data_IF_834477564516
#
_entry.id   IF_834477564516
#
_cell.length_a   1.000
_cell.length_b   1.000
_cell.length_c   1.000
_cell.angle_alpha   90.00
_cell.angle_beta   90.00
_cell.angle_gamma   90.00
#
_symmetry.space_group_name_H-M   'P 1'
#
loop_
_entity.id
_entity.type
_entity.pdbx_description
1 polymer ?
#
# COMPACT_ATOMS: atom_id res chain seq x y z
N UNK A 1 -14.15 -19.75 -13.35
CA UNK A 1 -15.25 -19.11 -12.88
C UNK A 1 -15.04 -17.92 -13.88
N UNK A 2 -16.35 -18.04 -15.06
CA UNK A 2 -16.01 -17.27 -16.03
C UNK A 2 -16.44 -15.25 -15.32
N UNK A 3 -16.27 -14.42 -16.12
CA UNK A 3 -16.73 -13.20 -15.87
C UNK A 3 -18.07 -13.00 -15.53
N UNK A 4 -18.93 -13.29 -16.43
CA UNK A 4 -20.18 -13.68 -16.08
C UNK A 4 -20.82 -14.68 -15.05
N UNK A 5 -20.43 -15.25 -15.03
CA UNK A 5 -20.82 -16.62 -13.71
C UNK A 5 -20.14 -15.38 -12.10
N UNK A 6 -19.63 -14.81 -12.12
CA UNK A 6 -19.11 -13.95 -10.82
C UNK A 6 -19.74 -12.99 -10.92
N UNK A 7 -20.32 -12.10 -11.81
CA UNK A 7 -21.44 -10.98 -12.13
C UNK A 7 -22.61 -11.47 -11.44
N UNK A 8 -23.26 -12.93 -12.06
CA UNK A 8 -24.34 -13.61 -11.31
C UNK A 8 -24.16 -13.89 -10.36
N UNK A 9 -23.37 -14.07 -9.39
CA UNK A 9 -23.12 -14.80 -8.31
C UNK A 9 -23.48 -13.47 -7.35
N UNK A 10 -23.04 -12.22 -7.76
CA UNK A 10 -22.67 -11.24 -7.39
C UNK A 10 -24.53 -10.66 -7.24
N UNK A 11 -25.28 -11.13 -7.84
CA UNK A 11 -26.58 -10.87 -8.32
C UNK A 11 -26.68 -9.96 -9.55
N UNK A 12 -26.02 -9.83 -10.70
CA UNK A 12 -26.24 -8.93 -11.95
C UNK A 12 -26.26 -10.10 -12.54
N UNK A 13 -27.70 -9.47 -13.60
CA UNK A 13 -27.94 -10.29 -15.11
C UNK A 13 -26.49 -9.65 -15.82
N UNK A 14 -26.17 -10.53 -16.47
CA UNK A 14 -24.65 -10.56 -17.46
C UNK A 14 -25.28 -10.77 -19.18
N UNK A 15 -24.94 -10.00 -20.00
CA UNK A 15 -24.99 -10.35 -21.58
C UNK A 15 -24.09 -9.91 -22.21
N UNK A 16 -23.38 -11.40 -23.08
CA UNK A 16 -22.41 -10.87 -23.74
C UNK A 16 -22.39 -10.46 -24.93
N UNK A 17 -21.58 -9.77 -25.50
CA UNK A 17 -22.03 -8.80 -26.87
C UNK A 17 -20.93 -8.56 -27.33
N UNK A 18 -21.42 -8.48 -29.07
CA UNK A 18 -20.56 -7.97 -29.53
C UNK A 18 -21.12 -6.65 -30.65
N UNK A 19 -21.56 -5.98 -29.49
CA UNK A 19 -21.46 -4.43 -30.94
C UNK A 19 -20.24 -3.48 -31.30
N UNK A 20 -21.06 -2.79 -32.12
CA UNK A 20 -20.41 -1.81 -32.79
C UNK A 20 -19.89 -0.33 -31.77
N UNK A 21 -19.64 0.19 -32.33
CA UNK A 21 -19.04 1.54 -31.51
C UNK A 21 -20.54 2.29 -31.23
N UNK A 22 -21.24 2.75 -32.00
CA UNK A 22 -22.61 3.33 -32.02
C UNK A 22 -23.38 2.61 -30.98
N UNK A 23 -23.70 1.16 -31.10
CA UNK A 23 -24.22 0.34 -30.56
C UNK A 23 -23.96 0.41 -29.00
N UNK A 24 -22.67 0.42 -28.84
CA UNK A 24 -21.71 0.33 -27.61
C UNK A 24 -22.54 2.30 -27.21
N UNK A 25 -22.60 3.19 -27.53
CA UNK A 25 -23.09 4.45 -27.13
C UNK A 25 -24.33 4.26 -26.10
N UNK A 26 -25.66 3.54 -26.75
CA UNK A 26 -26.85 3.11 -26.41
C UNK A 26 -26.93 2.21 -25.43
N UNK A 27 -25.84 1.63 -25.20
CA UNK A 27 -25.93 0.68 -24.41
C UNK A 27 -25.95 0.76 -22.88
N UNK A 28 -26.54 0.52 -21.66
CA UNK A 28 -26.59 0.69 -20.37
C UNK A 28 -25.15 0.79 -20.09
N UNK A 29 -24.99 1.81 -19.14
CA UNK A 29 -23.00 1.80 -18.55
C UNK A 29 -23.42 1.83 -16.88
N UNK A 30 -22.39 0.99 -16.13
CA UNK A 30 -21.40 0.63 -16.63
C UNK A 30 -21.15 -0.35 -17.33
N UNK A 31 -20.22 -0.86 -18.27
CA UNK A 31 -19.65 -1.86 -18.42
C UNK A 31 -18.92 -2.52 -18.96
N UNK A 32 -18.18 -3.75 -19.04
CA UNK A 32 -16.86 -4.33 -19.42
C UNK A 32 -16.37 -4.30 -20.53
N UNK A 33 -15.47 -4.15 -21.06
CA UNK A 33 -14.93 -4.07 -22.59
C UNK A 33 -13.76 -4.60 -22.05
N UNK A 34 -13.49 -5.94 -23.46
CA UNK A 34 -12.36 -6.72 -23.48
C UNK A 34 -11.15 -5.59 -23.91
N UNK A 35 -9.88 -5.53 -23.72
CA UNK A 35 -9.05 -4.26 -24.00
C UNK A 35 -7.69 -4.70 -24.16
N UNK A 36 -7.41 -4.54 -25.31
CA UNK A 36 -5.88 -4.72 -26.13
C UNK A 36 -5.66 -6.58 -25.85
N UNK A 37 -6.76 -6.51 -26.52
CA UNK A 37 -6.71 -8.21 -26.41
C UNK A 37 -5.68 -8.81 -25.07
N UNK A 38 -5.40 -8.36 -24.00
CA UNK A 38 -4.96 -9.14 -22.41
C UNK A 38 -5.93 -8.62 -21.39
N UNK A 39 -6.85 -7.67 -21.23
CA UNK A 39 -7.39 -7.38 -20.13
C UNK A 39 -8.84 -6.77 -20.35
N UNK A 40 -9.56 -7.08 -19.39
CA UNK A 40 -10.66 -5.97 -18.91
C UNK A 40 -10.58 -4.70 -18.31
N UNK A 41 -11.08 -3.44 -19.29
CA UNK A 41 -11.98 -2.63 -18.54
C UNK A 41 -13.03 -2.20 -18.26
N UNK A 42 -13.10 -0.95 -17.51
CA UNK A 42 -14.97 -0.42 -17.16
C UNK A 42 -15.05 0.90 -18.03
N UNK A 43 -15.90 0.44 -19.31
CA UNK A 43 -16.50 1.74 -19.55
C UNK A 43 -17.22 2.03 -18.87
N UNK A 44 -17.32 3.40 -18.33
CA UNK A 44 -18.71 4.01 -17.32
C UNK A 44 -19.22 4.74 -17.96
N UNK A 45 -18.29 6.07 -18.67
CA UNK A 45 -19.24 7.46 -19.15
C UNK A 45 -18.51 7.42 -21.20
N UNK A 46 -19.54 7.93 -21.82
CA UNK A 46 -19.31 8.11 -22.91
C UNK A 46 -20.09 9.44 -23.32
N UNK A 47 -18.73 10.48 -23.45
CA UNK A 47 -19.13 11.46 -23.70
C UNK A 47 -18.81 12.52 -25.03
N UNK A 48 -19.18 13.44 -25.72
CA UNK A 48 -19.25 14.00 -26.95
C UNK A 48 -17.39 13.26 -27.75
N UNK A 49 -17.77 12.10 -28.20
CA UNK A 49 -16.84 11.16 -28.19
C UNK A 49 -15.64 10.44 -27.39
N UNK A 50 -15.39 11.00 -26.70
CA UNK A 50 -14.48 10.94 -25.32
C UNK A 50 -15.17 9.42 -24.51
N UNK A 51 -14.57 8.76 -24.63
CA UNK A 51 -14.40 7.30 -23.47
C UNK A 51 -14.08 7.33 -22.45
N UNK A 52 -15.17 7.28 -21.50
CA UNK A 52 -13.99 7.23 -19.65
C UNK A 52 -14.12 6.05 -19.52
N UNK A 53 -13.16 5.24 -19.21
CA UNK A 53 -12.04 4.02 -18.45
C UNK A 53 -12.14 4.10 -17.19
N UNK A 54 -12.38 2.72 -16.95
CA UNK A 54 -11.54 2.96 -15.28
C UNK A 54 -10.78 1.38 -16.04
N UNK A 55 -9.45 1.39 -15.98
CA UNK A 55 -8.47 0.59 -15.95
C UNK A 55 -8.34 0.17 -14.57
N UNK A 56 -7.65 -1.11 -14.50
CA UNK A 56 -7.40 -1.78 -13.20
C UNK A 56 -6.12 -1.41 -13.10
N UNK A 57 -5.20 -1.70 -13.83
CA UNK A 57 -3.26 -0.83 -14.02
C UNK A 57 -3.27 0.27 -13.78
N UNK A 58 -4.14 1.11 -14.47
CA UNK A 58 -3.90 2.83 -14.26
C UNK A 58 -4.87 3.54 -14.23
N UNK A 59 -5.83 3.35 -13.64
CA UNK A 59 -6.78 3.55 -13.44
C UNK A 59 -8.10 4.61 -13.45
N UNK A 60 -8.58 5.67 -13.56
CA UNK A 60 -9.34 6.31 -14.30
C UNK A 60 -8.90 7.37 -15.82
N UNK A 61 -8.66 6.90 -17.01
CA UNK A 61 -8.51 7.15 -18.05
C UNK A 61 -10.01 7.49 -19.53
N UNK A 62 -9.15 8.48 -20.03
CA UNK A 62 -9.87 9.15 -20.96
C UNK A 62 -9.27 8.73 -22.45
N UNK A 63 -10.39 7.97 -23.49
CA UNK A 63 -9.74 8.42 -25.07
C UNK A 63 -10.55 8.70 -25.79
N UNK A 64 -10.03 9.13 -26.87
CA UNK A 64 -10.83 9.23 -28.05
C UNK A 64 -11.58 8.29 -28.39
N UNK A 65 -12.36 8.38 -29.16
CA UNK A 65 -13.19 7.28 -30.22
C UNK A 65 -12.47 6.46 -31.19
N UNK A 66 -11.66 6.83 -31.75
CA UNK A 66 -10.36 6.89 -32.56
C UNK A 66 -9.64 5.55 -32.13
N UNK A 67 -9.01 5.91 -30.60
CA UNK A 67 -8.21 5.74 -29.93
C UNK A 67 -8.73 4.48 -28.58
N UNK A 68 -10.26 4.81 -28.26
CA UNK A 68 -11.10 3.38 -27.98
C UNK A 68 -11.17 2.33 -29.18
N UNK A 69 -11.49 2.75 -29.66
CA UNK A 69 -11.80 1.54 -31.09
C UNK A 69 -10.17 0.84 -30.99
N UNK A 70 -9.38 1.39 -31.61
CA UNK A 70 -8.39 0.76 -31.84
C UNK A 70 -7.44 0.04 -30.59
N UNK A 71 -7.84 0.18 -29.56
CA UNK A 71 -7.57 -0.56 -28.51
C UNK A 71 -8.46 -2.03 -27.91
N UNK A 72 -10.11 -1.12 -27.91
CA UNK A 72 -11.50 -2.11 -28.26
C UNK A 72 -11.49 -3.60 -28.94
N UNK A 73 -11.51 -2.91 -30.26
CA UNK A 73 -11.71 -4.14 -31.69
C UNK A 73 -10.23 -4.23 -31.98
N UNK A 74 -9.58 -3.25 -32.28
CA UNK A 74 -8.43 -3.62 -33.15
C UNK A 74 -7.79 -2.10 -33.91
N UNK A 75 -6.32 -1.95 -34.96
CA UNK A 75 -6.13 -1.13 -35.46
C UNK A 75 -7.14 -0.86 -36.77
N UNK A 76 -7.38 -1.99 -37.55
CA UNK A 76 -8.66 -2.12 -38.73
C UNK A 76 -9.97 -1.80 -38.50
N UNK A 77 -10.52 -1.92 -37.03
CA UNK A 77 -11.77 -1.77 -36.66
C UNK A 77 -12.21 0.45 -37.06
N UNK A 78 -13.25 -0.03 -37.59
CA UNK A 78 -14.14 1.48 -37.56
C UNK A 78 -15.32 1.08 -36.55
N UNK A 79 -16.17 2.59 -36.59
CA UNK A 79 -17.39 3.06 -35.60
C UNK A 79 -18.13 1.75 -35.97
N UNK A 80 -18.64 1.03 -37.37
CA UNK A 80 -19.46 0.28 -37.84
C UNK A 80 -18.69 -1.18 -37.46
N UNK A 81 -17.88 -1.96 -37.24
CA UNK A 81 -17.24 -2.69 -36.77
C UNK A 81 -17.97 -3.70 -35.58
N UNK A 82 -18.98 -4.87 -35.71
CA UNK A 82 -19.01 -5.41 -34.70
C UNK A 82 -18.34 -6.88 -33.93
N UNK A 83 -16.97 -6.56 -33.71
CA UNK A 83 -16.10 -7.37 -33.56
C UNK A 83 -15.99 -6.95 -31.65
N UNK A 84 -15.88 -5.77 -31.25
CA UNK A 84 -15.86 -5.26 -29.66
C UNK A 84 -16.77 -6.44 -28.78
N UNK A 85 -15.70 -6.92 -28.17
CA UNK A 85 -16.12 -7.86 -26.93
C UNK A 85 -16.33 -7.13 -25.68
N UNK A 86 -17.84 -6.88 -25.50
CA UNK A 86 -18.34 -6.38 -24.41
C UNK A 86 -19.01 -7.74 -23.03
N UNK A 87 -19.48 -7.49 -21.84
CA UNK A 87 -20.23 -7.45 -21.09
C UNK A 87 -20.93 -6.66 -20.31
N UNK A 88 -22.49 -6.96 -21.03
CA UNK A 88 -23.20 -5.78 -20.27
C UNK A 88 -23.79 -6.58 -18.62
N UNK A 89 -24.03 -5.36 -17.82
CA UNK A 89 -24.33 -5.68 -16.42
C UNK A 89 -25.71 -4.95 -16.16
N UNK A 90 -26.66 -5.65 -15.82
CA UNK A 90 -28.00 -4.99 -15.17
C UNK A 90 -28.10 -5.13 -13.90
N UNK A 91 -28.31 -4.57 -13.10
CA UNK A 91 -28.07 -4.94 -11.39
C UNK A 91 -30.22 -5.67 -11.16
N UNK A 92 -29.92 -6.76 -10.65
CA UNK A 92 -31.02 -7.08 -10.43
C UNK A 92 -31.74 -7.27 -9.36
N UNK A 93 -33.16 -7.58 -8.37
CA UNK A 93 -33.32 -7.09 -7.03
C UNK A 93 -32.51 -7.99 -6.01
N UNK A 94 -32.11 -9.05 -6.52
CA UNK A 94 -31.11 -9.48 -5.46
C UNK A 94 -29.92 -8.87 -5.42
N UNK A 95 -29.53 -8.03 -6.22
CA UNK A 95 -27.99 -7.35 -5.85
C UNK A 95 -28.51 -6.29 -4.86
N UNK A 96 -29.65 -5.54 -5.14
CA UNK A 96 -29.75 -4.76 -4.01
C UNK A 96 -30.60 -4.96 -2.78
N UNK A 97 -30.34 -6.92 -2.63
CA UNK A 97 -30.81 -6.68 -1.14
C UNK A 97 -29.32 -7.69 -0.84
N UNK A 98 -28.31 -7.60 -1.37
CA UNK A 98 -27.05 -7.86 -1.08
C UNK A 98 -26.74 -6.92 -0.05
N UNK A 99 -26.45 -6.77 1.37
CA UNK A 99 -26.10 -5.69 2.07
C UNK A 99 -24.46 -6.00 2.09
N UNK A 100 -23.99 -4.95 1.05
CA UNK A 100 -22.66 -4.20 1.07
C UNK A 100 -22.06 -4.18 2.39
N UNK A 101 -21.44 -5.47 3.23
CA UNK A 101 -20.27 -4.79 4.27
C UNK A 101 -19.84 -2.99 3.32
N UNK A 102 -19.98 -2.45 4.05
CA UNK A 102 -18.68 -1.52 4.18
C UNK A 102 -17.96 -2.61 4.71
N UNK A 103 -16.74 -2.24 3.35
CA UNK A 103 -15.43 -2.21 3.50
C UNK A 103 -15.20 -1.07 4.94
N UNK A 104 -14.80 -0.85 5.32
CA UNK A 104 -14.09 -0.09 6.49
C UNK A 104 -12.67 0.24 6.02
N UNK A 105 -12.45 1.37 5.15
CA UNK A 105 -10.65 1.76 4.82
C UNK A 105 -10.42 1.75 5.87
N UNK A 106 -9.32 0.07 5.30
CA UNK A 106 -8.60 -0.29 6.59
C UNK A 106 -7.45 0.39 7.17
N UNK A 107 -7.97 1.52 8.18
CA UNK A 107 -6.93 2.47 8.65
C UNK A 107 -5.34 1.90 9.05
N UNK A 108 -4.69 2.90 8.88
CA UNK A 108 -3.18 2.68 9.16
C UNK A 108 -3.03 2.06 10.85
N UNK A 109 -4.50 2.77 11.56
CA UNK A 109 -4.75 2.43 12.86
C UNK A 109 -4.56 0.61 13.31
N UNK A 110 -4.60 0.05 12.81
CA UNK A 110 -4.03 -1.60 12.66
C UNK A 110 -2.53 -1.86 13.00
N UNK A 111 -2.00 -1.04 12.23
CA UNK A 111 -0.32 -1.26 12.38
C UNK A 111 -0.11 -0.85 13.45
N UNK A 112 -0.78 0.73 14.28
CA UNK A 112 0.16 0.89 15.89
C UNK A 112 -0.50 -0.18 16.58
N UNK A 113 -1.86 -1.26 16.28
CA UNK A 113 -1.59 -2.30 17.48
C UNK A 113 -0.62 -3.14 18.06
N UNK A 114 0.06 -3.78 16.52
CA UNK A 114 1.19 -3.98 16.89
C UNK A 114 2.57 -3.69 17.40
N UNK A 115 2.60 -2.14 17.36
CA UNK A 115 3.52 -1.05 17.48
C UNK A 115 3.37 -1.42 18.89
N UNK A 116 2.01 -1.22 19.77
CA UNK A 116 2.01 -0.80 21.18
C UNK A 116 2.40 -1.97 22.03
N UNK A 117 1.97 -3.29 21.50
CA UNK A 117 1.80 -4.86 22.47
C UNK A 117 3.43 -4.40 22.67
N UNK A 118 4.44 -3.77 21.65
CA UNK A 118 6.01 -3.61 22.87
C UNK A 118 6.38 -2.33 23.75
N UNK A 119 5.17 -1.65 24.11
CA UNK A 119 5.52 -0.55 24.65
C UNK A 119 6.87 -0.41 25.91
N UNK A 120 6.50 -1.22 26.60
CA UNK A 120 8.24 -1.71 27.06
C UNK A 120 9.31 -1.41 26.48
N UNK A 121 9.18 -1.64 25.38
CA UNK A 121 10.89 -1.41 24.33
C UNK A 121 11.29 -0.18 23.66
N UNK A 122 9.65 0.51 23.47
CA UNK A 122 9.28 1.62 22.97
C UNK A 122 9.88 2.71 24.22
N UNK A 123 9.09 2.41 25.74
CA UNK A 123 9.69 3.27 26.41
C UNK A 123 11.14 3.53 26.42
N UNK A 124 11.64 2.13 26.70
CA UNK A 124 13.06 2.35 26.40
C UNK A 124 14.50 2.56 25.49
N UNK A 125 13.97 2.90 24.24
CA UNK A 125 13.93 3.24 23.34
C UNK A 125 13.86 5.10 23.21
N UNK A 126 12.61 5.36 24.00
CA UNK A 126 12.43 6.82 24.34
C UNK A 126 13.50 7.34 25.18
N UNK A 127 13.51 6.40 26.27
CA UNK A 127 14.50 7.02 27.29
C UNK A 127 16.03 6.99 26.72
N UNK A 128 16.40 5.91 25.88
CA UNK A 128 17.92 5.93 25.63
C UNK A 128 18.57 7.21 24.90
N UNK A 129 16.94 7.36 23.60
CA UNK A 129 17.45 8.46 23.12
C UNK A 129 17.31 10.15 23.94
N UNK A 130 16.80 10.00 24.48
CA UNK A 130 16.85 11.06 26.02
C UNK A 130 18.34 10.84 26.47
N UNK A 131 18.37 10.58 26.93
CA UNK A 131 19.80 9.93 27.78
C UNK A 131 20.78 10.39 26.33
N UNK A 132 20.92 9.70 25.28
CA UNK A 132 22.06 9.90 24.21
C UNK A 132 21.85 11.37 23.71
N UNK A 133 20.94 11.90 23.50
CA UNK A 133 20.80 13.42 23.74
C UNK A 133 21.30 14.75 24.11
N UNK A 134 20.62 13.91 25.25
CA UNK A 134 21.61 15.18 26.86
C UNK A 134 23.13 14.96 26.86
N UNK A 135 23.73 13.26 26.80
CA UNK A 135 25.15 13.65 26.61
C UNK A 135 25.36 14.35 25.40
N UNK A 136 25.06 14.10 24.26
CA UNK A 136 25.40 14.96 22.96
C UNK A 136 25.54 16.71 22.94
N UNK A 137 24.77 16.89 24.23
CA UNK A 137 24.64 18.48 24.20
C UNK A 137 26.14 18.82 25.39
N UNK A 138 26.37 17.95 26.13
CA UNK A 138 27.29 18.15 26.75
C UNK A 138 28.53 18.53 26.27
N UNK A 139 28.79 18.03 25.15
CA UNK A 139 29.81 18.02 24.22
C UNK A 139 30.39 19.32 24.36
N UNK A 140 30.07 20.41 23.55
CA UNK A 140 30.32 21.92 23.17
C UNK A 140 30.40 22.28 24.38
N UNK A 141 29.88 21.97 26.18
CA UNK A 141 30.12 22.53 26.84
C UNK A 141 31.68 22.32 27.72
N UNK A 142 31.90 20.92 27.24
CA UNK A 142 33.50 20.65 27.26
C UNK A 142 34.32 21.09 26.31
N UNK A 143 34.02 21.52 24.98
CA UNK A 143 34.92 21.83 24.29
C UNK A 143 35.24 23.22 24.58
N UNK A 144 33.86 23.75 24.90
CA UNK A 144 33.91 25.42 25.52
C UNK A 144 35.12 25.13 26.62
N UNK A 145 35.05 24.68 27.43
CA UNK A 145 35.51 25.00 28.96
C UNK A 145 36.94 24.74 28.39
N UNK A 146 37.40 23.97 27.55
CA UNK A 146 39.05 23.63 27.19
C UNK A 146 39.28 24.98 26.21
N UNK A 147 38.55 25.83 25.99
CA UNK A 147 39.20 26.90 25.30
C UNK A 147 39.12 28.29 26.46
N UNK A 148 38.18 28.53 27.28
CA UNK A 148 37.88 29.46 28.10
C UNK A 148 38.43 29.26 29.51
N UNK A 149 38.96 28.04 30.14
CA UNK A 149 39.34 27.99 31.05
C UNK A 149 40.82 27.31 30.84
N UNK A 150 41.16 26.17 30.41
CA UNK A 150 42.09 25.29 29.79
C UNK A 150 43.31 26.12 29.23
N UNK A 151 43.00 26.76 28.38
CA UNK A 151 43.82 27.62 26.96
C UNK A 151 44.38 28.74 27.48
N UNK A 152 42.68 29.80 27.67
CA UNK A 152 43.48 30.98 28.89
C UNK A 152 43.99 30.73 30.23
N UNK A 153 43.84 30.30 30.61
CA UNK A 153 44.78 30.08 31.85
C UNK A 153 45.86 29.13 31.33
N UNK A 154 45.95 28.75 30.57
CA UNK A 154 47.43 27.85 30.09
C UNK A 154 47.39 26.68 31.16
N UNK A 155 46.14 26.25 31.45
CA UNK A 155 46.10 24.89 32.06
C UNK A 155 45.58 23.80 31.92
N UNK A 156 47.55 22.89 31.28
CA UNK A 156 47.25 21.65 30.37
C UNK A 156 46.63 20.81 31.19
N UNK A 157 46.91 20.28 32.53
CA UNK A 157 46.42 19.82 33.76
C UNK A 157 44.60 19.50 33.67
N UNK A 158 43.95 21.15 33.22
CA UNK A 158 42.93 20.75 33.29
C UNK A 158 41.93 20.09 32.12
N UNK A 159 42.88 20.83 30.72
CA UNK A 159 43.02 20.19 29.34
C UNK A 159 43.11 18.65 29.30
N UNK A 160 43.88 18.14 30.15
CA UNK A 160 43.73 16.68 29.97
C UNK A 160 42.84 15.80 31.00
N UNK A 161 42.32 16.33 31.95
CA UNK A 161 40.95 16.16 32.85
C UNK A 161 39.90 16.09 31.86
N UNK A 162 40.10 17.07 30.98
CA UNK A 162 38.68 17.40 30.27
C UNK A 162 38.12 16.31 29.41
N UNK A 163 39.55 16.17 28.43
CA UNK A 163 39.50 15.28 27.23
C UNK A 163 39.33 13.90 27.87
N UNK A 164 40.03 13.49 28.83
CA UNK A 164 39.67 11.96 29.63
C UNK A 164 38.22 11.89 29.96
N UNK A 165 37.49 13.22 30.44
CA UNK A 165 36.16 12.85 30.61
C UNK A 165 35.19 13.09 29.10
N UNK A 166 36.05 13.49 28.35
CA UNK A 166 35.04 13.18 26.79
C UNK A 166 35.29 12.18 26.20
N UNK A 167 36.64 11.41 26.33
CA UNK A 167 36.45 9.88 25.88
C UNK A 167 35.93 8.92 27.06
N UNK A 168 35.54 9.27 28.05
CA UNK A 168 34.57 8.54 29.43
C UNK A 168 33.38 8.53 28.86
N UNK A 169 32.78 9.88 28.45
CA UNK A 169 31.48 10.20 27.60
C UNK A 169 31.33 9.68 26.60
N UNK A 170 31.85 9.36 25.84
CA UNK A 170 32.14 8.91 24.13
C UNK A 170 31.97 7.61 24.32
N UNK A 171 32.52 6.78 25.18
CA UNK A 171 32.22 5.32 25.47
C UNK A 171 31.22 5.13 26.32
N UNK A 172 30.43 6.08 27.07
CA UNK A 172 28.99 5.96 27.44
C UNK A 172 27.67 6.00 26.51
N UNK A 173 28.13 6.90 25.62
CA UNK A 173 27.34 6.91 24.53
C UNK A 173 27.50 5.64 23.54
N UNK A 174 28.93 5.34 23.24
CA UNK A 174 28.71 4.42 22.41
C UNK A 174 28.00 3.14 22.92
N UNK A 175 28.22 2.61 24.25
CA UNK A 175 27.37 1.63 24.47
C UNK A 175 25.83 2.03 25.24
N UNK A 176 25.17 3.01 25.00
CA UNK A 176 23.98 3.44 24.98
C UNK A 176 23.30 3.10 23.11
N UNK A 177 24.11 3.57 22.67
CA UNK A 177 24.01 3.43 20.69
C UNK A 177 24.06 1.78 20.58
N UNK A 178 24.92 0.98 21.11
CA UNK A 178 24.79 -0.48 20.95
C UNK A 178 23.13 -1.01 21.60
N UNK A 179 23.20 -0.49 23.14
CA UNK A 179 21.57 -1.14 23.40
C UNK A 179 20.91 -0.62 22.91
N UNK A 180 20.62 0.72 22.17
CA UNK A 180 19.78 1.10 21.26
C UNK A 180 19.51 -0.22 20.12
N UNK A 181 20.11 -0.08 19.64
CA UNK A 181 20.50 -0.29 17.96
C UNK A 181 20.28 -2.51 18.52
N UNK A 182 20.31 -2.76 19.72
CA UNK A 182 20.13 -4.10 19.65
C UNK A 182 18.63 -4.34 20.31
N UNK A 183 18.04 -3.19 20.88
CA UNK A 183 16.71 -3.03 21.71
C UNK A 183 15.89 -2.91 20.30
N UNK A 184 16.16 -2.43 19.33
CA UNK A 184 15.54 -1.95 17.62
C UNK A 184 15.63 -3.39 17.05
N UNK A 185 16.63 -3.78 17.01
CA UNK A 185 16.89 -5.19 15.92
C UNK A 185 15.80 -6.25 16.40
N UNK A 186 15.75 -6.50 17.99
CA UNK A 186 14.68 -7.35 18.45
C UNK A 186 13.24 -7.30 18.19
N UNK A 187 13.09 -5.65 18.38
CA UNK A 187 11.71 -4.63 17.90
C UNK A 187 11.31 -5.20 16.69
N UNK A 188 12.07 -5.10 15.28
CA UNK A 188 11.75 -4.48 14.23
C UNK A 188 11.47 -6.79 13.57
N UNK A 189 12.66 -7.40 14.39
CA UNK A 189 12.66 -8.99 13.67
C UNK A 189 11.21 -9.07 14.96
N UNK A 190 10.75 -8.77 15.68
CA UNK A 190 9.31 -9.57 16.43
C UNK A 190 8.36 -9.19 15.42
N UNK A 191 8.41 -7.96 14.79
CA UNK A 191 7.18 -7.35 14.07
C UNK A 191 6.81 -7.76 12.47
N UNK A 192 7.88 -8.13 12.51
CA UNK A 192 8.38 -8.29 11.12
C UNK A 192 7.61 -9.60 11.41
N UNK A 193 8.23 -10.92 11.73
CA UNK A 193 7.74 -12.00 12.07
C UNK A 193 5.87 -12.32 11.75
N UNK A 194 5.46 -11.15 12.84
CA UNK A 194 4.39 -11.11 13.16
C UNK A 194 3.24 -10.86 12.15
N UNK A 195 4.03 -9.74 11.30
CA UNK A 195 3.43 -9.53 10.28
C UNK A 195 3.00 -10.38 9.03
N UNK A 196 4.24 -11.06 8.46
CA UNK A 196 4.29 -11.64 8.11
C UNK A 196 3.86 -12.96 8.50
N UNK A 197 3.86 -13.41 9.05
CA UNK A 197 2.69 -14.84 9.82
C UNK A 197 1.30 -14.60 9.55
N UNK A 198 0.68 -13.25 9.72
CA UNK A 198 -0.52 -12.54 9.72
C UNK A 198 -1.17 -12.92 8.44
N UNK A 199 -0.09 -12.37 7.67
CA UNK A 199 -0.19 -12.24 6.22
C UNK A 199 -0.43 -13.30 5.29
N UNK A 200 0.65 -14.46 5.63
CA UNK A 200 0.54 -15.90 5.41
C UNK A 200 -0.46 -16.75 5.52
N UNK A 201 -0.76 -16.45 7.08
CA UNK A 201 -2.17 -16.73 7.50
C UNK A 201 -3.04 -16.95 6.47
N UNK A 202 -3.84 -15.63 6.63
CA UNK A 202 -4.36 -15.54 5.38
C UNK A 202 -4.68 -15.13 4.17
N UNK A 203 -3.34 -15.46 3.42
CA UNK A 203 -3.31 -15.90 2.19
C UNK A 203 -3.47 -17.21 2.26
N UNK A 204 -3.00 -18.16 2.92
CA UNK A 204 -2.90 -19.51 3.15
C UNK A 204 -4.57 -19.94 3.05
N UNK A 205 -4.97 -19.59 4.23
CA UNK A 205 -6.27 -19.76 4.99
C UNK A 205 -7.35 -19.56 3.30
N UNK A 206 -7.25 -18.45 2.82
CA UNK A 206 -7.96 -17.89 1.32
C UNK A 206 -7.73 -18.64 0.24
N UNK A 207 -6.30 -19.56 0.03
CA UNK A 207 -6.17 -20.59 -1.29
C UNK A 207 -7.02 -21.53 -0.87
N UNK A 208 -6.69 -22.05 0.84
CA UNK A 208 -7.44 -23.91 1.05
C UNK A 208 -9.26 -23.59 0.70
N UNK A 209 -9.74 -22.47 0.98
CA UNK A 209 -11.37 -22.06 0.32
C UNK A 209 -11.11 -21.96 -0.87
N UNK A 210 -10.61 -21.89 -1.78
CA UNK A 210 -10.39 -21.67 -3.38
C UNK A 210 -10.03 -22.80 -4.11
N UNK A 211 -9.22 -23.65 -3.28
CA UNK A 211 -9.00 -24.94 -4.06
C UNK A 211 -10.17 -26.41 -3.56
N UNK A 212 -10.90 -25.81 -2.60
CA UNK A 212 -11.92 -26.67 -1.40
C UNK A 212 -12.96 -26.81 -2.50
N UNK A 213 -13.27 -24.92 -2.78
CA UNK A 213 -14.58 -24.71 -3.76
C UNK A 213 -14.02 -25.21 -5.44
N UNK A 214 -12.72 -25.26 -5.51
CA UNK A 214 -12.66 -25.91 -6.92
C UNK A 214 -12.66 -27.55 -7.05
N UNK A 215 -12.56 -27.55 -6.00
CA UNK A 215 -12.70 -29.52 -6.40
C UNK A 215 -14.26 -29.56 -5.80
N UNK A 216 -15.17 -28.63 -5.41
CA UNK A 216 -16.23 -28.81 -5.24
C UNK A 216 -17.15 -28.87 -6.08
N UNK A 217 -16.33 -27.78 -7.28
CA UNK A 217 -17.21 -27.57 -8.49
C UNK A 217 -16.48 -28.17 -10.28
N UNK A 218 -16.35 -29.60 -9.42
CA UNK A 218 -15.69 -30.28 -10.54
C UNK A 218 -16.31 -31.58 -9.79
#
# INVERSE_FOLDING_TARGET
>A
MKLSDAAEAMGFKTIGAKPSFDKLKQAPLPLIAHWDKQHFVVVYKIRNDIVYISDPAYGLIRYSKEEFISRWIGNNADENTKEGITLLLEPTPAFRKMMWEDYEQRSLSFLFKYLFNYKNLIAQLTIGLLVGSLLQLIFPFLTQSIVDVGIQNHDINFIYLVLFAQIMLFLGRMSAEVLRSWILLHLTTRINISLVSDIFSELTFRNVIFIKLYFYFL
#
